data_IF_183881350325
#
_entry.id   IF_183881350325
#
_cell.length_a   1.000
_cell.length_b   1.000
_cell.length_c   1.000
_cell.angle_alpha   90.00
_cell.angle_beta   90.00
_cell.angle_gamma   90.00
#
_symmetry.space_group_name_H-M   'P 1'
#
loop_
_entity.id
_entity.type
_entity.pdbx_description
1 polymer ?
#
# COMPACT_ATOMS: atom_id res chain seq x y z
N UNK A 1 25.31 -14.45 6.27
CA UNK A 1 24.01 -13.95 5.04
C UNK A 1 24.56 -13.65 4.12
N UNK A 2 23.76 -14.41 3.36
CA UNK A 2 24.06 -14.61 1.82
C UNK A 2 22.95 -13.92 0.90
N UNK A 3 23.20 -13.02 0.22
CA UNK A 3 22.42 -12.53 -1.21
C UNK A 3 22.31 -13.17 -2.60
N UNK A 4 21.33 -13.51 -2.87
CA UNK A 4 21.65 -14.02 -4.60
C UNK A 4 20.49 -13.81 -5.33
N UNK A 5 20.43 -12.92 -6.47
CA UNK A 5 19.62 -13.01 -7.36
C UNK A 5 19.65 -14.25 -8.38
N UNK A 6 18.79 -15.02 -7.65
CA UNK A 6 18.76 -16.46 -9.14
C UNK A 6 18.10 -16.29 -10.67
N UNK A 7 17.47 -14.81 -10.70
CA UNK A 7 17.09 -14.74 -12.00
C UNK A 7 18.44 -14.35 -12.54
N UNK A 8 19.39 -14.30 -12.83
CA UNK A 8 20.64 -13.59 -13.56
C UNK A 8 20.68 -15.09 -14.12
N UNK A 9 20.52 -16.21 -13.55
CA UNK A 9 20.84 -17.38 -13.66
C UNK A 9 20.12 -18.07 -15.20
N UNK A 10 18.73 -17.14 -15.78
CA UNK A 10 17.69 -17.52 -16.66
C UNK A 10 17.73 -16.62 -18.17
N UNK A 11 17.70 -16.94 -19.02
CA UNK A 11 17.54 -16.21 -19.85
C UNK A 11 17.24 -14.68 -19.73
N UNK A 12 17.54 -13.71 -20.42
CA UNK A 12 17.29 -12.31 -20.23
C UNK A 12 15.60 -12.18 -20.87
N UNK A 13 15.38 -13.09 -21.73
CA UNK A 13 14.12 -12.85 -22.38
C UNK A 13 12.79 -13.27 -21.62
N UNK A 14 13.10 -14.04 -20.42
CA UNK A 14 12.46 -14.38 -19.24
C UNK A 14 12.03 -13.60 -17.92
N UNK A 15 12.81 -12.56 -18.19
CA UNK A 15 12.56 -11.57 -17.53
C UNK A 15 12.37 -12.06 -15.66
N UNK A 16 13.07 -12.99 -15.66
CA UNK A 16 12.72 -13.62 -14.11
C UNK A 16 13.66 -13.02 -12.64
N UNK A 17 12.66 -12.51 -12.03
CA UNK A 17 13.04 -11.89 -10.57
C UNK A 17 13.15 -13.18 -9.55
N UNK A 18 14.13 -12.86 -9.04
CA UNK A 18 14.11 -14.22 -7.96
C UNK A 18 14.87 -14.04 -6.89
N UNK A 19 14.88 -13.26 -5.89
CA UNK A 19 15.82 -12.84 -4.92
C UNK A 19 15.97 -13.70 -4.14
N UNK A 20 16.67 -14.88 -3.62
CA UNK A 20 17.14 -15.32 -2.51
C UNK A 20 18.03 -14.69 -1.34
N UNK A 21 17.71 -14.68 0.08
CA UNK A 21 17.81 -14.14 1.13
C UNK A 21 18.59 -15.60 2.43
N UNK A 22 19.70 -15.51 2.62
CA UNK A 22 20.11 -16.93 3.32
C UNK A 22 20.80 -15.96 4.67
N UNK A 23 20.15 -16.27 5.94
CA UNK A 23 21.23 -15.56 6.68
C UNK A 23 21.07 -16.94 8.12
N UNK A 24 22.44 -16.82 8.93
CA UNK A 24 22.26 -18.16 10.20
C UNK A 24 22.77 -17.20 11.46
N UNK A 25 22.65 -16.73 11.73
CA UNK A 25 22.80 -15.86 13.32
C UNK A 25 22.91 -16.89 14.31
N UNK A 26 23.95 -17.18 15.09
CA UNK A 26 24.62 -17.81 16.08
C UNK A 26 24.88 -17.08 17.59
N UNK A 27 24.50 -17.31 18.27
CA UNK A 27 24.38 -16.40 19.66
C UNK A 27 24.62 -17.41 20.85
N UNK A 28 25.88 -17.28 21.50
CA UNK A 28 26.04 -17.68 22.77
C UNK A 28 26.59 -17.00 23.88
N UNK A 29 25.49 -17.93 24.76
CA UNK A 29 25.53 -16.67 26.55
C UNK A 29 26.18 -17.73 27.07
N UNK A 30 27.47 -17.49 28.17
CA UNK A 30 28.03 -17.82 28.87
C UNK A 30 28.11 -17.24 29.88
N UNK A 31 27.49 -18.56 31.26
CA UNK A 31 27.36 -17.57 32.55
C UNK A 31 28.62 -17.93 33.18
N UNK A 32 28.75 -16.82 33.88
CA UNK A 32 30.20 -16.54 34.72
C UNK A 32 30.16 -18.14 35.79
N UNK A 33 29.27 -18.67 36.25
CA UNK A 33 29.37 -19.47 36.96
C UNK A 33 28.50 -21.20 36.73
N UNK A 34 29.43 -22.22 37.03
CA UNK A 34 28.83 -23.43 36.46
C UNK A 34 26.89 -23.96 36.85
N UNK A 35 25.96 -23.50 36.23
CA UNK A 35 24.46 -23.56 36.96
C UNK A 35 24.47 -25.07 37.84
N UNK A 36 25.44 -26.02 37.46
CA UNK A 36 25.12 -27.61 37.84
C UNK A 36 26.08 -27.55 38.87
N UNK A 37 27.10 -26.03 39.50
CA UNK A 37 27.53 -25.92 40.72
C UNK A 37 27.90 -24.92 41.02
N UNK A 38 26.60 -23.59 41.68
CA UNK A 38 26.93 -22.24 41.52
C UNK A 38 28.15 -21.71 42.40
N UNK A 39 28.74 -22.42 43.38
CA UNK A 39 29.76 -21.81 43.89
C UNK A 39 31.16 -22.04 42.99
N UNK A 40 31.41 -22.77 41.80
CA UNK A 40 32.26 -22.91 41.08
C UNK A 40 32.07 -22.33 39.80
N UNK A 41 32.75 -21.56 39.22
CA UNK A 41 33.43 -20.43 38.08
C UNK A 41 32.89 -21.66 36.83
N UNK A 42 32.22 -21.39 35.64
CA UNK A 42 31.91 -22.21 34.48
C UNK A 42 33.61 -22.56 33.92
N UNK A 43 34.82 -21.82 33.81
CA UNK A 43 35.62 -21.97 33.30
C UNK A 43 36.24 -22.78 34.09
N UNK A 44 36.42 -22.67 35.75
CA UNK A 44 37.26 -23.66 36.35
C UNK A 44 36.95 -25.35 36.45
N UNK A 45 35.27 -25.40 36.35
CA UNK A 45 35.03 -26.58 35.88
C UNK A 45 34.68 -27.67 34.58
N UNK A 46 35.39 -26.40 33.72
CA UNK A 46 35.68 -26.72 32.07
C UNK A 46 37.23 -27.41 32.07
N UNK A 47 38.00 -26.52 33.02
CA UNK A 47 39.56 -27.06 33.08
C UNK A 47 39.46 -28.45 34.04
N UNK A 48 38.56 -28.10 35.11
CA UNK A 48 38.60 -30.03 36.18
C UNK A 48 37.72 -31.27 35.31
N UNK A 49 37.33 -31.31 34.48
CA UNK A 49 36.47 -31.84 33.33
C UNK A 49 37.81 -33.07 33.10
N UNK A 50 37.08 -34.55 33.60
CA UNK A 50 38.22 -35.66 33.09
C UNK A 50 38.38 -35.90 31.75
N UNK A 51 37.51 -35.63 31.06
CA UNK A 51 37.79 -36.29 29.86
C UNK A 51 36.27 -35.30 29.10
N UNK A 52 36.70 -35.16 27.48
CA UNK A 52 35.96 -34.05 26.29
C UNK A 52 34.80 -34.20 26.31
N UNK A 53 34.44 -35.69 26.64
CA UNK A 53 32.66 -35.71 26.89
C UNK A 53 31.86 -35.16 27.86
N UNK A 54 32.90 -35.28 29.28
CA UNK A 54 32.05 -34.57 30.20
C UNK A 54 31.88 -32.88 30.26
N UNK A 55 33.47 -32.46 29.59
CA UNK A 55 33.42 -31.14 29.31
C UNK A 55 32.11 -30.21 27.84
N UNK A 56 32.18 -31.52 26.99
CA UNK A 56 31.21 -31.15 26.21
C UNK A 56 29.43 -30.79 26.69
N UNK A 57 29.63 -31.97 27.54
CA UNK A 57 28.51 -32.23 28.90
C UNK A 57 28.18 -30.85 29.36
N UNK A 58 29.14 -30.84 30.09
CA UNK A 58 28.82 -29.02 31.35
C UNK A 58 28.92 -28.08 30.13
N UNK A 59 29.26 -27.76 29.11
CA UNK A 59 29.21 -27.11 28.15
C UNK A 59 27.66 -26.89 27.54
N UNK A 60 27.34 -27.74 27.00
CA UNK A 60 26.12 -27.82 26.18
C UNK A 60 24.89 -27.84 27.39
N UNK A 61 25.25 -28.08 28.60
CA UNK A 61 23.97 -27.50 29.62
C UNK A 61 24.42 -26.38 30.24
N UNK A 62 25.37 -25.80 30.46
CA UNK A 62 25.72 -24.32 31.44
C UNK A 62 25.53 -23.16 29.78
N UNK A 63 26.02 -23.25 28.37
CA UNK A 63 26.12 -21.97 27.24
C UNK A 63 24.66 -22.18 27.28
N UNK A 64 23.91 -21.20 27.14
CA UNK A 64 22.73 -20.67 26.47
C UNK A 64 23.28 -20.68 24.77
N UNK A 65 22.32 -21.59 24.37
CA UNK A 65 23.17 -21.58 22.60
C UNK A 65 21.75 -21.45 21.53
N UNK A 66 21.79 -19.95 21.28
CA UNK A 66 20.64 -19.87 20.13
C UNK A 66 21.36 -19.70 18.22
N UNK A 67 20.73 -20.91 17.59
CA UNK A 67 20.88 -20.52 16.09
C UNK A 67 19.50 -20.32 15.66
N UNK A 68 19.89 -19.25 15.03
CA UNK A 68 18.52 -18.87 13.99
C UNK A 68 18.73 -18.94 13.08
N UNK A 69 17.92 -19.74 11.98
CA UNK A 69 18.59 -19.77 10.23
C UNK A 69 17.30 -19.50 9.43
N UNK A 70 17.46 -18.51 8.69
CA UNK A 70 16.59 -17.36 7.89
C UNK A 70 16.74 -17.92 6.32
N UNK A 71 15.74 -18.15 5.37
CA UNK A 71 15.63 -18.84 4.34
C UNK A 71 14.28 -17.63 3.72
N UNK A 72 14.80 -16.82 2.39
CA UNK A 72 13.56 -16.60 2.05
C UNK A 72 13.77 -16.49 0.38
N UNK A 73 12.65 -16.55 -0.70
CA UNK A 73 12.59 -16.27 -1.98
C UNK A 73 11.76 -15.19 -1.78
N UNK A 74 11.69 -14.35 -1.75
CA UNK A 74 10.65 -13.28 -1.95
C UNK A 74 10.28 -12.66 -3.83
N UNK A 75 9.17 -12.10 -3.72
CA UNK A 75 8.77 -11.82 -5.40
C UNK A 75 9.29 -12.34 -6.51
N UNK A 76 9.04 -13.97 -6.68
CA UNK A 76 9.53 -14.34 -7.44
C UNK A 76 8.79 -14.66 -8.66
N UNK A 77 8.51 -13.82 -9.29
CA UNK A 77 8.41 -13.67 -10.80
C UNK A 77 8.67 -13.73 -12.10
N UNK A 78 7.69 -13.89 -13.08
CA UNK A 78 8.29 -14.34 -14.76
C UNK A 78 7.71 -13.13 -15.91
N UNK A 79 8.34 -12.28 -15.54
CA UNK A 79 8.01 -11.18 -16.62
C UNK A 79 7.66 -11.14 -17.76
N UNK A 80 7.11 -12.25 -18.42
CA UNK A 80 6.65 -12.44 -19.83
C UNK A 80 5.44 -12.68 -20.20
N UNK A 81 5.06 -11.69 -21.09
CA UNK A 81 3.86 -10.92 -20.97
C UNK A 81 3.61 -11.83 -22.54
N UNK A 82 2.45 -12.47 -23.17
CA UNK A 82 1.77 -13.36 -23.94
C UNK A 82 1.48 -12.26 -25.52
N UNK A 83 1.23 -10.85 -25.29
CA UNK A 83 0.96 -9.89 -26.12
C UNK A 83 1.04 -8.48 -25.86
N UNK A 84 0.93 -7.64 -26.68
CA UNK A 84 1.06 -6.13 -26.19
C UNK A 84 0.24 -5.61 -25.23
N UNK A 85 -0.70 -6.20 -24.80
CA UNK A 85 -1.62 -5.84 -23.78
C UNK A 85 -1.34 -7.00 -22.54
N UNK A 86 -1.32 -6.54 -21.46
CA UNK A 86 -1.55 -7.78 -20.25
C UNK A 86 -2.93 -8.72 -20.18
N UNK A 87 -2.54 -10.02 -20.15
CA UNK A 87 -3.31 -11.20 -20.66
C UNK A 87 -3.54 -11.18 -19.34
N UNK A 88 -4.80 -12.01 -18.62
CA UNK A 88 -4.92 -12.08 -17.43
C UNK A 88 -3.88 -14.15 -17.04
N UNK A 89 -3.93 -14.30 -18.23
CA UNK A 89 -3.22 -15.68 -18.07
C UNK A 89 -1.78 -15.62 -17.80
N UNK A 90 -1.14 -14.65 -18.44
CA UNK A 90 0.13 -13.84 -18.12
C UNK A 90 0.90 -14.41 -16.75
N UNK A 91 2.27 -15.15 -16.87
CA UNK A 91 2.90 -14.84 -16.09
C UNK A 91 3.35 -13.98 -15.40
N UNK A 92 3.46 -12.74 -15.95
CA UNK A 92 3.69 -11.70 -15.52
C UNK A 92 2.67 -10.67 -14.20
N UNK A 93 1.57 -11.60 -14.39
CA UNK A 93 0.41 -11.35 -13.28
C UNK A 93 0.77 -12.03 -12.02
N UNK A 94 1.48 -13.14 -11.81
CA UNK A 94 2.00 -13.88 -10.89
C UNK A 94 3.31 -13.46 -10.41
N UNK A 95 3.48 -13.67 -8.33
CA UNK A 95 4.27 -13.66 -8.15
C UNK A 95 4.10 -14.53 -7.02
N UNK A 96 5.28 -15.37 -6.49
CA UNK A 96 5.44 -16.09 -5.22
C UNK A 96 6.30 -15.57 -4.39
N UNK A 97 5.95 -15.77 -3.04
CA UNK A 97 7.07 -15.61 -2.15
C UNK A 97 7.13 -16.88 -0.97
N UNK A 98 8.45 -17.47 -0.70
CA UNK A 98 8.15 -18.44 0.50
C UNK A 98 9.54 -17.60 1.08
N UNK A 99 8.86 -18.07 2.34
CA UNK A 99 10.11 -17.93 3.71
C UNK A 99 9.80 -19.12 5.22
N UNK A 100 11.21 -19.29 4.97
CA UNK A 100 11.49 -20.50 6.38
C UNK A 100 12.46 -19.75 7.57
N UNK A 101 11.95 -19.86 8.48
CA UNK A 101 12.64 -19.17 9.89
C UNK A 101 12.68 -20.41 10.50
N UNK A 102 13.52 -20.83 11.08
CA UNK A 102 14.20 -22.19 12.25
C UNK A 102 15.01 -21.49 13.26
N UNK A 103 14.90 -21.27 14.65
CA UNK A 103 15.26 -21.11 15.84
C UNK A 103 15.28 -21.99 16.79
N UNK A 104 16.85 -22.93 16.94
CA UNK A 104 17.24 -23.62 17.55
C UNK A 104 17.45 -23.00 19.12
N UNK A 105 16.95 -23.26 20.51
CA UNK A 105 17.62 -22.30 21.76
C UNK A 105 17.76 -23.79 22.56
N UNK A 106 19.06 -24.11 23.34
CA UNK A 106 19.69 -25.07 24.08
C UNK A 106 20.16 -24.40 25.27
N UNK A 107 20.10 -24.82 26.47
CA UNK A 107 20.60 -24.36 27.36
C UNK A 107 20.33 -25.16 28.46
N UNK A 108 20.41 -24.18 29.95
CA UNK A 108 20.67 -25.17 31.63
C UNK A 108 19.35 -25.91 31.56
N UNK A 109 18.07 -25.08 31.47
CA UNK A 109 16.62 -25.56 32.01
C UNK A 109 15.72 -25.90 30.76
N UNK A 110 16.48 -25.59 29.55
CA UNK A 110 16.35 -26.22 28.26
C UNK A 110 17.01 -26.75 27.46
N UNK A 111 16.85 -28.53 26.93
CA UNK A 111 17.21 -29.34 26.36
C UNK A 111 16.83 -28.85 25.05
N UNK A 112 15.59 -28.57 24.77
CA UNK A 112 15.98 -28.03 23.13
C UNK A 112 14.44 -27.43 23.05
N UNK A 113 14.49 -25.94 22.27
CA UNK A 113 13.51 -24.87 21.97
C UNK A 113 13.17 -24.52 20.78
N UNK A 114 12.55 -25.17 19.99
CA UNK A 114 12.45 -25.34 18.01
C UNK A 114 11.61 -24.38 18.02
N UNK A 115 11.10 -23.26 17.21
CA UNK A 115 10.39 -22.49 16.28
C UNK A 115 10.51 -22.55 14.97
N UNK A 116 9.85 -22.74 14.46
CA UNK A 116 9.81 -23.52 13.33
C UNK A 116 8.63 -22.14 12.57
N UNK A 117 9.01 -21.04 11.24
CA UNK A 117 8.11 -20.75 11.20
C UNK A 117 8.28 -20.73 9.30
N UNK A 118 7.00 -20.94 8.90
CA UNK A 118 6.44 -21.11 6.94
C UNK A 118 5.82 -20.07 6.55
N UNK A 119 6.07 -19.31 5.60
CA UNK A 119 5.36 -18.44 4.85
C UNK A 119 5.53 -18.39 3.47
N UNK A 120 3.94 -19.19 2.55
CA UNK A 120 4.29 -18.90 1.34
C UNK A 120 2.84 -18.24 1.24
N UNK A 121 3.36 -17.56 0.05
CA UNK A 121 2.10 -16.91 -0.17
C UNK A 121 2.62 -16.25 -2.58
N UNK A 122 1.40 -16.70 -2.80
CA UNK A 122 0.81 -16.07 -4.05
C UNK A 122 -0.09 -14.70 -4.27
N UNK A 123 0.72 -14.00 -4.83
CA UNK A 123 -0.01 -12.94 -5.68
C UNK A 123 -0.21 -12.77 -7.13
N UNK A 124 -1.18 -12.85 -7.25
CA UNK A 124 -2.36 -12.05 -8.97
C UNK A 124 -2.75 -11.04 -9.09
N UNK A 125 -2.46 -10.37 -9.76
CA UNK A 125 -2.67 -8.63 -10.50
C UNK A 125 -2.79 -8.80 -11.46
N UNK A 126 -3.92 -7.99 -12.96
CA UNK A 126 -4.01 -8.33 -13.67
C UNK A 126 -4.59 -6.67 -13.51
N UNK A 127 -3.93 -6.09 -14.63
CA UNK A 127 -4.63 -4.86 -14.44
C UNK A 127 -4.77 -4.26 -16.65
N UNK A 128 -5.62 -4.70 -17.01
CA UNK A 128 -5.53 -4.54 -18.45
C UNK A 128 -5.51 -3.39 -18.92
N UNK A 129 -5.07 -2.83 -20.20
CA UNK A 129 -5.26 -1.68 -20.45
C UNK A 129 -6.74 -1.75 -21.20
N UNK A 130 -7.55 -1.30 -21.17
CA UNK A 130 -8.99 -0.95 -21.44
C UNK A 130 -9.04 0.70 -22.26
N UNK A 131 -10.45 0.58 -23.06
CA UNK A 131 -10.38 1.79 -24.02
C UNK A 131 -11.85 1.50 -23.24
N UNK A 132 -12.62 2.72 -23.34
CA UNK A 132 -13.87 2.84 -23.19
C UNK A 132 -14.17 2.61 -24.57
N UNK A 133 -15.46 1.58 -24.72
CA UNK A 133 -16.53 1.79 -25.96
C UNK A 133 -17.67 2.88 -26.12
N UNK A 134 -17.35 3.86 -26.38
CA UNK A 134 -18.18 4.84 -26.84
C UNK A 134 -18.84 5.07 -28.08
N UNK A 135 -20.16 4.38 -27.82
CA UNK A 135 -21.01 4.05 -29.20
C UNK A 135 -21.57 5.38 -30.00
N UNK A 136 -21.54 6.41 -28.88
CA UNK A 136 -22.05 8.04 -29.50
C UNK A 136 -21.30 8.97 -29.67
N UNK A 137 -20.15 8.44 -29.81
CA UNK A 137 -18.46 9.49 -29.83
C UNK A 137 -18.61 10.43 -31.06
N UNK A 138 -18.87 10.07 -32.07
CA UNK A 138 -18.92 10.34 -33.11
C UNK A 138 -20.26 11.02 -33.95
N UNK A 139 -21.42 11.21 -32.80
CA UNK A 139 -22.36 11.94 -33.01
C UNK A 139 -22.22 13.30 -33.53
N UNK A 140 -23.09 13.92 -34.76
CA UNK A 140 -22.48 15.28 -35.35
C UNK A 140 -23.83 16.23 -34.52
N UNK A 141 -24.50 15.52 -33.89
CA UNK A 141 -24.93 16.29 -33.00
C UNK A 141 -24.35 17.85 -32.25
N UNK A 142 -25.17 19.00 -32.91
CA UNK A 142 -24.46 19.99 -31.57
C UNK A 142 -25.37 20.59 -30.69
N UNK A 143 -26.35 19.70 -30.49
CA UNK A 143 -27.40 19.95 -29.22
C UNK A 143 -26.86 19.44 -27.75
N UNK A 144 -27.37 20.34 -26.81
CA UNK A 144 -26.21 20.11 -25.69
C UNK A 144 -26.88 18.84 -24.87
N UNK A 145 -28.41 18.52 -25.32
CA UNK A 145 -28.69 17.27 -24.74
C UNK A 145 -27.72 15.87 -25.96
N UNK A 146 -27.44 15.97 -26.83
CA UNK A 146 -26.19 15.06 -27.04
C UNK A 146 -25.06 14.65 -26.59
N UNK A 147 -24.74 15.71 -25.85
CA UNK A 147 -23.09 15.46 -25.29
C UNK A 147 -23.57 15.04 -24.26
N UNK A 148 -24.64 14.38 -23.76
CA UNK A 148 -25.04 13.25 -22.56
C UNK A 148 -24.56 11.79 -23.13
N UNK A 149 -25.48 11.70 -24.28
CA UNK A 149 -24.90 10.32 -25.00
C UNK A 149 -23.36 10.21 -25.76
N UNK A 150 -22.68 11.28 -25.97
CA UNK A 150 -21.15 10.88 -26.50
C UNK A 150 -20.38 11.04 -25.33
N UNK A 151 -20.78 11.50 -24.10
CA UNK A 151 -19.61 11.20 -23.46
C UNK A 151 -20.41 10.03 -22.17
N UNK A 152 -21.58 9.27 -22.83
CA UNK A 152 -21.33 8.01 -22.15
C UNK A 152 -20.43 6.52 -22.68
N UNK A 153 -19.45 6.22 -21.88
CA UNK A 153 -18.63 5.37 -22.27
C UNK A 153 -19.18 3.65 -20.91
N UNK A 154 -18.70 2.71 -21.81
CA UNK A 154 -18.99 1.45 -21.04
C UNK A 154 -17.07 1.12 -21.36
N UNK A 155 -17.03 0.67 -20.01
CA UNK A 155 -15.81 -0.22 -19.68
C UNK A 155 -16.14 -1.92 -19.94
N UNK A 156 -15.79 -2.48 -20.47
CA UNK A 156 -16.21 -4.32 -20.56
C UNK A 156 -15.25 -5.08 -19.73
N UNK A 157 -13.99 -4.15 -19.66
CA UNK A 157 -13.23 -4.70 -18.63
C UNK A 157 -13.08 -4.20 -17.07
N UNK A 158 -12.19 -5.02 -15.65
CA UNK A 158 -12.24 -4.24 -15.07
C UNK A 158 -11.09 -3.14 -14.54
N UNK A 159 -10.59 -1.98 -14.23
CA UNK A 159 -9.43 -1.62 -13.88
C UNK A 159 -8.52 -2.78 -13.35
N UNK A 160 -8.50 -3.39 -12.25
CA UNK A 160 -7.65 -4.21 -11.53
C UNK A 160 -8.32 -5.64 -11.13
N UNK A 161 -7.98 -6.68 -11.19
CA UNK A 161 -8.46 -8.03 -10.67
C UNK A 161 -6.95 -8.65 -9.98
N UNK A 162 -7.44 -8.64 -8.47
CA UNK A 162 -5.80 -8.95 -7.81
C UNK A 162 -6.27 -9.86 -6.89
N UNK A 163 -5.49 -11.00 -6.65
CA UNK A 163 -6.02 -12.20 -5.80
C UNK A 163 -4.67 -12.77 -4.86
N UNK A 164 -4.62 -12.79 -3.63
CA UNK A 164 -3.99 -12.82 -2.52
C UNK A 164 -3.96 -14.34 -2.14
N UNK A 165 -2.86 -15.16 -1.74
CA UNK A 165 -3.53 -16.51 -1.10
C UNK A 165 -2.04 -16.69 -0.33
N UNK A 166 -2.19 -16.01 0.98
CA UNK A 166 -0.65 -16.35 1.27
C UNK A 166 -1.60 -17.79 3.02
N UNK A 167 -0.37 -18.41 3.14
CA UNK A 167 -0.28 -19.88 3.95
C UNK A 167 0.74 -19.19 4.96
N UNK A 168 0.25 -19.54 6.14
CA UNK A 168 1.47 -19.11 7.63
C UNK A 168 1.30 -20.03 8.01
N UNK A 169 2.31 -21.17 8.54
CA UNK A 169 2.64 -22.10 9.69
C UNK A 169 3.50 -21.51 10.32
N UNK A 170 3.08 -21.96 11.90
CA UNK A 170 3.87 -21.51 12.90
C UNK A 170 3.96 -22.87 13.68
N UNK A 171 5.15 -23.71 13.90
CA UNK A 171 5.30 -24.76 15.27
C UNK A 171 6.28 -24.45 15.64
N UNK A 172 5.86 -24.95 17.06
CA UNK A 172 7.04 -24.34 18.41
C UNK A 172 7.12 -25.83 18.92
N UNK A 173 7.74 -26.20 19.86
CA UNK A 173 7.99 -27.32 20.36
C UNK A 173 9.73 -26.85 21.36
N UNK A 174 9.30 -27.36 22.39
CA UNK A 174 9.97 -26.84 24.15
C UNK A 174 10.45 -28.56 24.96
N UNK A 175 11.06 -29.32 24.79
CA UNK A 175 11.55 -29.87 26.07
C UNK A 175 12.37 -29.16 27.51
N UNK A 176 11.69 -29.09 28.36
CA UNK A 176 12.34 -28.01 29.48
C UNK A 176 12.99 -29.89 30.18
N UNK A 177 14.31 -29.16 30.83
CA UNK A 177 15.40 -29.93 31.18
C UNK A 177 14.80 -30.26 32.85
N UNK A 178 14.70 -31.22 33.52
CA UNK A 178 14.37 -31.61 35.06
C UNK A 178 15.47 -31.58 35.68
N UNK A 179 15.57 -30.49 36.60
CA UNK A 179 16.81 -30.06 37.19
C UNK A 179 17.07 -30.56 38.98
N UNK A 180 15.95 -31.40 38.79
CA UNK A 180 15.85 -31.71 40.71
C UNK A 180 15.16 -32.86 40.75
N UNK A 181 15.04 -33.61 39.88
CA UNK A 181 14.71 -35.62 40.35
C UNK A 181 16.12 -36.53 39.14
N UNK A 182 16.39 -36.37 40.47
CA UNK A 182 17.51 -37.66 40.48
C UNK A 182 16.91 -38.93 39.85
N UNK A 183 15.49 -39.18 39.66
CA UNK A 183 15.19 -40.26 38.30
C UNK A 183 15.12 -39.98 36.72
N UNK A 184 15.44 -40.98 36.00
CA UNK A 184 15.44 -40.32 34.82
C UNK A 184 14.22 -39.68 34.10
N UNK A 185 13.09 -38.79 34.75
CA UNK A 185 11.92 -38.60 34.31
C UNK A 185 11.81 -37.56 33.45
N UNK A 186 12.22 -37.67 32.13
CA UNK A 186 11.47 -36.43 31.33
C UNK A 186 10.44 -35.78 31.16
N UNK A 187 10.11 -34.19 31.37
CA UNK A 187 9.04 -33.14 31.42
C UNK A 187 8.87 -33.43 29.71
N UNK A 188 7.17 -34.03 30.04
CA UNK A 188 6.97 -34.15 28.64
C UNK A 188 7.17 -33.09 27.04
N UNK A 189 7.36 -33.30 26.73
CA UNK A 189 7.23 -32.27 25.20
C UNK A 189 6.13 -31.18 25.39
N UNK A 190 6.43 -30.01 25.26
CA UNK A 190 5.18 -29.06 25.15
C UNK A 190 5.63 -28.79 23.84
N UNK A 191 4.50 -28.60 22.96
CA UNK A 191 4.32 -27.76 21.73
C UNK A 191 2.79 -27.45 21.39
N UNK A 192 3.19 -26.24 20.13
CA UNK A 192 1.98 -25.47 19.92
C UNK A 192 2.16 -25.46 18.32
N UNK A 193 1.03 -25.58 17.82
CA UNK A 193 0.86 -25.57 16.01
C UNK A 193 -0.01 -24.61 15.46
N UNK A 194 0.07 -23.86 15.08
CA UNK A 194 -1.29 -22.81 13.99
C UNK A 194 -0.80 -22.55 12.67
N UNK A 195 -1.56 -23.46 12.18
CA UNK A 195 -1.51 -22.94 10.09
C UNK A 195 -2.42 -22.28 10.02
N UNK A 196 -2.41 -21.74 8.84
CA UNK A 196 -3.49 -20.33 8.34
C UNK A 196 -3.06 -20.04 7.49
N UNK A 197 -4.38 -20.15 6.42
CA UNK A 197 -4.27 -20.08 5.12
C UNK A 197 -5.60 -18.74 4.65
N UNK A 198 -4.73 -17.11 4.68
CA UNK A 198 -5.38 -16.13 4.51
C UNK A 198 -5.67 -15.73 2.72
N UNK A 199 -6.82 -15.59 2.50
CA UNK A 199 -7.03 -15.41 0.59
C UNK A 199 -7.80 -14.12 0.99
N UNK A 200 -7.27 -13.37 -0.12
CA UNK A 200 -7.88 -11.91 -0.10
C UNK A 200 -8.16 -12.05 -1.84
N UNK A 201 -9.29 -11.05 -1.68
CA UNK A 201 -9.64 -10.81 -3.63
C UNK A 201 -10.43 -9.26 -3.60
N UNK A 202 -9.78 -8.84 -4.85
CA UNK A 202 -10.09 -7.74 -5.20
C UNK A 202 -10.36 -7.45 -6.65
N UNK A 203 -11.20 -6.70 -6.55
CA UNK A 203 -11.75 -6.35 -8.23
C UNK A 203 -12.45 -4.73 -8.34
N UNK A 204 -11.54 -4.17 -8.66
CA UNK A 204 -11.94 -2.64 -9.08
C UNK A 204 -12.51 -2.57 -10.43
N UNK A 205 -13.49 -1.66 -10.36
CA UNK A 205 -14.64 -1.53 -11.84
C UNK A 205 -15.04 -0.76 -12.24
N UNK A 206 -14.10 0.43 -13.62
CA UNK A 206 -15.24 1.66 -13.64
C UNK A 206 -16.08 1.00 -14.69
N UNK A 207 -17.40 1.09 -14.23
CA UNK A 207 -18.44 0.11 -15.45
C UNK A 207 -18.36 1.21 -16.94
N UNK A 208 -18.53 2.56 -15.96
CA UNK A 208 -18.80 3.84 -16.94
C UNK A 208 -18.01 4.75 -16.18
N UNK A 209 -18.01 5.87 -16.80
CA UNK A 209 -17.33 7.28 -16.68
C UNK A 209 -17.54 8.04 -15.10
N UNK A 210 -18.83 7.21 -14.86
CA UNK A 210 -19.26 7.87 -13.42
C UNK A 210 -19.83 6.65 -12.42
N UNK A 211 -20.01 5.54 -12.75
CA UNK A 211 -20.21 4.51 -11.75
C UNK A 211 -18.88 3.63 -11.76
N UNK A 212 -18.57 3.41 -10.56
CA UNK A 212 -17.03 2.79 -9.80
C UNK A 212 -17.87 1.81 -9.06
N UNK A 213 -17.12 0.83 -8.91
CA UNK A 213 -17.59 -0.27 -8.07
C UNK A 213 -15.69 -0.71 -7.60
N UNK A 214 -16.30 -1.06 -6.46
CA UNK A 214 -14.78 -2.01 -5.63
C UNK A 214 -15.62 -3.05 -4.87
N UNK A 215 -14.95 -4.23 -5.14
CA UNK A 215 -15.21 -5.56 -4.41
C UNK A 215 -14.11 -5.80 -3.56
N UNK A 216 -13.61 -6.17 -2.57
CA UNK A 216 -13.07 -6.95 -1.42
C UNK A 216 -13.36 -8.19 -1.00
N UNK A 217 -12.85 -9.34 -0.50
CA UNK A 217 -13.38 -10.37 0.52
C UNK A 217 -11.98 -10.70 0.71
N UNK A 218 -12.34 -11.07 2.22
CA UNK A 218 -10.99 -11.39 2.84
C UNK A 218 -11.19 -12.71 4.22
N UNK A 219 -10.67 -13.60 3.05
CA UNK A 219 -11.22 -15.35 4.31
C UNK A 219 -9.87 -15.98 4.98
N UNK A 220 -9.64 -15.70 6.23
CA UNK A 220 -9.14 -16.44 7.24
C UNK A 220 -9.64 -17.95 7.32
N UNK A 221 -8.60 -18.83 7.22
CA UNK A 221 -9.06 -20.12 7.42
C UNK A 221 -7.71 -21.27 8.07
N UNK A 222 -8.31 -21.97 8.93
CA UNK A 222 -7.45 -22.60 9.64
C UNK A 222 -6.89 -23.81 8.67
N UNK A 223 -5.89 -24.55 8.66
CA UNK A 223 -5.42 -25.87 8.22
C UNK A 223 -5.52 -27.01 9.20
N UNK A 224 -6.81 -27.86 8.89
CA UNK A 224 -6.47 -28.26 10.40
C UNK A 224 -5.00 -29.61 10.58
N UNK A 225 -4.71 -29.65 11.72
CA UNK A 225 -3.24 -30.47 12.03
C UNK A 225 -3.74 -31.88 12.97
N UNK A 226 -3.10 -32.34 12.91
CA UNK A 226 -3.49 -33.63 14.07
C UNK A 226 -2.31 -33.14 15.15
N UNK A 227 -2.96 -33.08 16.57
CA UNK A 227 -2.35 -32.54 18.16
C UNK A 227 -1.45 -33.55 18.13
N UNK A 228 -0.40 -33.94 17.73
CA UNK A 228 1.10 -34.73 17.74
C UNK A 228 2.18 -33.83 17.49
N UNK A 229 3.74 -34.79 18.55
CA UNK A 229 4.52 -33.90 17.41
C UNK A 229 5.06 -34.36 16.29
N UNK A 230 5.68 -33.95 15.69
CA UNK A 230 5.85 -34.24 14.32
C UNK A 230 7.40 -34.52 14.41
N UNK A 231 7.96 -35.75 14.71
CA UNK A 231 9.29 -36.33 13.94
C UNK A 231 8.94 -36.97 13.11
N UNK A 232 9.60 -37.18 12.02
CA UNK A 232 9.46 -37.85 10.95
C UNK A 232 10.60 -39.38 11.40
N UNK A 233 11.77 -38.78 11.82
CA UNK A 233 12.34 -40.27 12.29
C UNK A 233 12.05 -40.98 14.06
N UNK A 234 11.23 -40.23 14.69
CA UNK A 234 10.77 -40.79 16.35
C UNK A 234 9.46 -41.30 15.76
N UNK A 235 8.75 -40.50 14.89
CA UNK A 235 7.53 -41.28 14.73
C UNK A 235 6.54 -40.92 12.96
N UNK A 236 7.32 -42.19 12.28
CA UNK A 236 7.04 -42.24 11.33
C UNK A 236 5.43 -42.32 10.66
N UNK A 237 4.57 -42.59 11.65
CA UNK A 237 2.86 -43.52 11.24
C UNK A 237 2.62 -41.88 11.88
N UNK A 238 2.58 -41.16 12.73
CA UNK A 238 2.33 -39.71 13.22
C UNK A 238 2.72 -38.83 11.49
N UNK A 239 3.80 -38.55 11.42
CA UNK A 239 3.87 -37.85 10.22
C UNK A 239 3.25 -38.09 9.11
N UNK A 240 3.15 -39.46 8.90
CA UNK A 240 2.17 -39.41 7.69
C UNK A 240 0.99 -39.49 7.43
N UNK A 241 -0.26 -39.72 8.48
CA UNK A 241 -1.44 -39.08 9.09
C UNK A 241 -1.07 -37.98 9.12
N UNK A 242 -0.36 -36.77 9.73
CA UNK A 242 -0.57 -35.38 9.87
C UNK A 242 -0.31 -35.34 8.21
N UNK A 243 0.71 -35.69 7.59
CA UNK A 243 0.81 -35.26 5.92
C UNK A 243 -0.83 -35.59 5.40
N UNK A 244 -1.46 -36.25 5.53
CA UNK A 244 -2.59 -36.50 5.23
C UNK A 244 -3.54 -35.76 5.57
N UNK A 245 -3.84 -35.50 6.20
CA UNK A 245 -4.42 -34.85 7.44
C UNK A 245 -4.82 -33.41 6.60
N UNK A 246 -3.23 -32.26 6.76
CA UNK A 246 -2.82 -31.51 6.18
C UNK A 246 -3.38 -31.66 4.21
N UNK A 247 -3.04 -32.58 4.10
CA UNK A 247 -3.30 -32.76 2.72
C UNK A 247 -4.81 -32.93 2.05
N UNK A 248 -5.62 -33.42 3.19
CA UNK A 248 -7.40 -33.60 2.80
C UNK A 248 -7.90 -31.77 3.73
N UNK A 249 -7.61 -31.33 4.25
CA UNK A 249 -7.82 -29.86 4.74
C UNK A 249 -7.58 -28.35 3.51
N UNK A 250 -6.12 -28.61 2.76
CA UNK A 250 -5.47 -27.97 1.89
C UNK A 250 -7.09 -28.01 0.74
N UNK A 251 -7.23 -29.75 0.00
CA UNK A 251 -8.22 -29.86 -0.68
C UNK A 251 -9.13 -28.84 -0.26
N UNK A 252 -9.93 -29.26 1.19
CA UNK A 252 -11.10 -29.01 1.04
C UNK A 252 -11.34 -27.09 1.89
N UNK A 253 -10.02 -26.29 1.30
CA UNK A 253 -10.08 -24.74 1.45
C UNK A 253 -9.76 -24.85 2.80
N UNK A 254 -9.88 -25.66 3.69
CA UNK A 254 -9.54 -25.11 5.37
C UNK A 254 -10.89 -24.92 5.75
N UNK A 255 -10.59 -24.95 7.19
CA UNK A 255 -11.84 -24.73 7.96
C UNK A 255 -12.04 -22.82 7.95
N UNK A 256 -12.92 -22.55 7.80
CA UNK A 256 -12.94 -21.06 7.57
C UNK A 256 -13.10 -20.75 8.88
N UNK A 257 -12.24 -19.51 9.43
CA UNK A 257 -12.20 -19.50 11.04
C UNK A 257 -13.36 -17.74 10.67
N UNK A 258 -13.33 -16.39 9.86
CA UNK A 258 -13.40 -15.44 9.31
C UNK A 258 -13.59 -15.25 7.74
N UNK A 259 -14.60 -14.48 7.57
CA UNK A 259 -14.91 -13.76 6.13
C UNK A 259 -15.37 -12.60 6.05
N UNK A 260 -14.61 -11.86 5.57
CA UNK A 260 -15.32 -10.66 5.56
C UNK A 260 -15.77 -10.10 3.70
N UNK A 261 -16.28 -8.99 3.62
CA UNK A 261 -16.71 -8.78 2.16
C UNK A 261 -17.09 -7.16 2.92
N UNK A 262 -16.51 -6.58 1.83
CA UNK A 262 -16.71 -5.05 1.37
C UNK A 262 -17.21 -4.76 0.21
N UNK A 263 -18.26 -4.23 -0.22
CA UNK A 263 -18.56 -4.14 -1.66
C UNK A 263 -18.93 -2.17 -1.49
N UNK A 264 -18.50 -1.66 -2.34
CA UNK A 264 -18.78 -0.29 -2.19
C UNK A 264 -19.25 0.32 -4.46
N UNK A 265 -20.40 0.58 -4.24
CA UNK A 265 -20.53 1.58 -5.56
C UNK A 265 -20.69 2.88 -5.32
N UNK A 266 -20.18 3.37 -6.28
CA UNK A 266 -20.20 5.33 -6.20
C UNK A 266 -21.05 5.55 -7.43
N UNK A 267 -22.04 5.95 -7.65
CA UNK A 267 -22.17 7.06 -8.67
C UNK A 267 -22.67 8.51 -8.87
N UNK A 268 -21.92 8.67 -9.52
CA UNK A 268 -21.70 10.58 -9.99
C UNK A 268 -23.05 10.34 -11.39
N UNK A 269 -23.79 11.25 -10.46
CA UNK A 269 -25.19 11.62 -11.34
C UNK A 269 -24.38 12.90 -12.15
N UNK A 270 -25.38 12.08 -13.85
CA UNK A 270 -24.20 13.43 -14.75
C UNK A 270 -25.37 14.07 -14.60
N UNK A 271 -26.26 14.91 -13.62
CA UNK A 271 -27.34 16.19 -13.99
C UNK A 271 -26.45 17.34 -14.57
N UNK A 272 -24.67 17.39 -14.28
CA UNK A 272 -24.10 18.77 -14.82
C UNK A 272 -24.35 18.54 -16.62
N UNK A 273 -24.55 17.86 -17.32
CA UNK A 273 -24.75 17.55 -18.74
C UNK A 273 -26.30 18.17 -19.39
N UNK A 274 -27.09 17.88 -17.96
CA UNK A 274 -28.53 18.17 -18.76
C UNK A 274 -28.39 20.05 -18.40
N UNK A 275 -28.70 20.48 -19.51
CA UNK A 275 -28.54 22.01 -19.52
C UNK A 275 -29.69 22.60 -18.68
N UNK A 276 -30.77 22.04 -17.92
CA UNK A 276 -31.92 22.70 -16.98
C UNK A 276 -31.33 21.91 -15.09
N UNK A 277 -30.08 21.45 -15.54
CA UNK A 277 -29.62 20.46 -13.89
C UNK A 277 -28.29 21.10 -13.90
N UNK A 278 -28.24 21.51 -14.84
CA UNK A 278 -26.09 21.97 -15.07
C UNK A 278 -25.67 22.50 -13.49
N UNK A 279 -26.45 23.28 -13.00
CA UNK A 279 -26.30 23.88 -11.79
C UNK A 279 -26.39 22.84 -10.27
N UNK A 280 -26.64 21.52 -10.47
CA UNK A 280 -26.47 20.42 -9.23
C UNK A 280 -25.80 19.32 -9.77
N UNK A 281 -24.82 19.25 -8.54
CA UNK A 281 -24.01 18.12 -9.32
C UNK A 281 -24.04 17.22 -7.77
N UNK A 282 -24.70 16.14 -7.83
CA UNK A 282 -25.17 14.98 -7.21
C UNK A 282 -23.94 13.22 -7.74
N UNK A 283 -23.78 12.88 -6.34
CA UNK A 283 -23.05 11.64 -6.03
C UNK A 283 -23.73 10.65 -5.45
N UNK A 284 -24.02 9.50 -5.52
CA UNK A 284 -24.31 8.55 -4.57
C UNK A 284 -23.54 7.65 -4.33
N UNK A 285 -23.43 7.00 -2.83
CA UNK A 285 -22.09 5.98 -2.83
C UNK A 285 -22.99 4.86 -2.06
N UNK A 286 -22.77 4.16 -2.72
CA UNK A 286 -23.45 2.80 -1.76
C UNK A 286 -22.47 1.47 -1.13
N UNK A 287 -22.64 1.33 0.35
CA UNK A 287 -21.26 0.95 0.57
C UNK A 287 -22.38 -0.19 1.57
N UNK A 288 -21.78 -1.53 1.44
CA UNK A 288 -22.41 -3.02 2.06
C UNK A 288 -20.98 -3.54 2.60
N UNK A 289 -20.70 -4.01 4.08
CA UNK A 289 -20.20 -4.65 5.00
C UNK A 289 -21.05 -5.54 5.45
N UNK A 290 -20.18 -7.34 4.85
CA UNK A 290 -20.95 -8.06 5.27
C UNK A 290 -19.31 -9.02 6.69
N UNK A 291 -19.63 -9.43 7.53
CA UNK A 291 -18.99 -10.32 8.42
C UNK A 291 -19.24 -11.07 8.85
N UNK A 292 -18.84 -12.67 8.64
CA UNK A 292 -19.00 -13.60 8.94
C UNK A 292 -17.58 -14.26 9.91
N UNK A 293 -17.77 -14.56 11.39
CA UNK A 293 -17.16 -15.01 12.44
C UNK A 293 -17.50 -16.32 12.71
N UNK A 294 -16.45 -17.58 13.14
CA UNK A 294 -17.01 -18.49 12.98
C UNK A 294 -17.19 -18.88 14.84
N UNK A 295 -18.36 -19.53 15.32
CA UNK A 295 -18.10 -19.46 16.75
C UNK A 295 -17.47 -20.34 17.72
N UNK A 296 -17.23 -19.84 18.73
CA UNK A 296 -16.31 -20.90 19.81
C UNK A 296 -16.85 -21.90 19.84
N UNK A 297 -16.40 -23.23 20.05
CA UNK A 297 -16.65 -24.80 20.73
C UNK A 297 -16.21 -24.17 22.30
N UNK A 298 -17.10 -24.43 22.68
CA UNK A 298 -16.89 -24.74 24.21
C UNK A 298 -16.41 -26.16 24.50
N UNK A 299 -15.52 -26.48 25.80
CA UNK A 299 -14.86 -28.26 25.85
C UNK A 299 -15.58 -28.93 25.80
N UNK A 300 -16.99 -28.93 26.46
CA UNK A 300 -17.69 -29.71 25.84
C UNK A 300 -18.50 -30.42 24.38
N UNK A 301 -17.83 -30.01 23.67
CA UNK A 301 -18.07 -29.89 22.36
C UNK A 301 -19.63 -28.74 21.60
N UNK A 302 -20.09 -27.54 22.75
CA UNK A 302 -21.28 -27.10 22.64
C UNK A 302 -20.39 -26.04 21.55
N UNK A 303 -21.08 -25.83 20.11
CA UNK A 303 -21.07 -24.61 19.41
C UNK A 303 -22.05 -23.29 20.00
N UNK A 304 -21.12 -22.13 20.17
CA UNK A 304 -21.97 -20.74 21.11
C UNK A 304 -22.47 -20.30 19.37
N UNK A 305 -22.32 -21.07 17.91
CA UNK A 305 -22.77 -20.58 16.82
C UNK A 305 -21.96 -19.40 16.19
N UNK A 306 -22.07 -19.10 15.16
CA UNK A 306 -21.26 -18.47 13.70
C UNK A 306 -22.12 -16.62 14.40
N UNK A 307 -21.16 -15.76 14.45
CA UNK A 307 -21.62 -14.14 14.60
C UNK A 307 -21.79 -13.58 12.67
N UNK A 308 -22.92 -13.45 12.57
CA UNK A 308 -22.96 -12.53 10.86
C UNK A 308 -23.61 -10.87 11.51
N UNK A 309 -22.44 -10.29 11.03
CA UNK A 309 -22.95 -8.96 10.88
C UNK A 309 -22.79 -8.30 9.54
N UNK A 310 -24.27 -7.64 9.03
CA UNK A 310 -24.12 -6.77 7.78
C UNK A 310 -24.27 -5.35 7.72
N UNK A 311 -23.84 -4.60 7.09
CA UNK A 311 -24.07 -3.15 7.67
C UNK A 311 -24.55 -3.07 6.19
N UNK A 312 -25.07 -2.06 5.85
CA UNK A 312 -25.58 -0.56 4.71
C UNK A 312 -25.87 0.28 4.77
N UNK A 313 -24.53 0.75 4.07
CA UNK A 313 -24.95 2.71 3.87
C UNK A 313 -25.53 3.16 2.55
N UNK A 314 -26.37 3.65 2.64
CA UNK A 314 -26.18 4.72 0.78
C UNK A 314 -26.44 6.24 1.42
N UNK A 315 -24.91 6.55 0.69
CA UNK A 315 -25.22 8.30 1.25
C UNK A 315 -25.53 8.96 0.08
N UNK A 316 -26.04 10.22 -0.27
CA UNK A 316 -26.09 11.03 -0.97
C UNK A 316 -25.80 12.34 -0.66
N UNK A 317 -25.26 12.73 -1.78
CA UNK A 317 -24.94 14.20 -1.72
C UNK A 317 -24.90 15.23 -2.61
N UNK A 318 -25.84 16.38 -2.34
CA UNK A 318 -26.33 17.31 -3.05
C UNK A 318 -25.41 18.30 -3.33
N UNK A 319 -25.07 18.97 -4.16
CA UNK A 319 -24.12 20.57 -4.17
C UNK A 319 -24.60 21.01 -5.43
N UNK A 320 -25.55 22.35 -5.08
CA UNK A 320 -26.28 23.34 -5.31
C UNK A 320 -25.03 24.68 -6.07
N UNK A 321 -25.09 25.01 -7.34
CA UNK A 321 -24.59 26.25 -8.01
C UNK A 321 -25.42 27.11 -7.63
N UNK A 322 -25.68 27.76 -7.50
CA UNK A 322 -26.65 28.86 -7.53
C UNK A 322 -25.88 30.02 -7.82
N UNK A 323 -25.31 30.14 -8.24
CA UNK A 323 -24.73 31.30 -9.91
C UNK A 323 -25.11 30.63 -11.06
N UNK A 324 -24.49 29.13 -11.09
CA UNK A 324 -25.50 28.92 -12.37
C UNK A 324 -26.75 28.71 -12.65
N UNK A 325 -27.67 28.74 -11.44
CA UNK A 325 -29.01 28.34 -11.42
C UNK A 325 -29.36 29.78 -11.97
N UNK A 326 -28.60 31.23 -11.36
CA UNK A 326 -28.75 32.00 -11.85
C UNK A 326 -28.64 32.89 -13.24
N UNK A 327 -27.90 32.04 -13.68
CA UNK A 327 -27.22 32.19 -15.30
C UNK A 327 -28.48 31.61 -16.23
N UNK A 328 -29.24 31.14 -15.86
CA UNK A 328 -30.55 30.51 -17.02
C UNK A 328 -31.49 31.88 -16.78
N UNK A 329 -31.50 32.38 -15.80
CA UNK A 329 -32.52 33.61 -16.14
C UNK A 329 -31.95 35.01 -16.66
N UNK A 330 -32.08 35.44 -17.55
CA UNK A 330 -31.01 36.80 -18.61
C UNK A 330 -31.35 37.63 -17.30
N UNK A 331 -32.16 38.13 -16.71
CA UNK A 331 -32.02 39.29 -15.91
C UNK A 331 -31.03 39.06 -14.62
N UNK A 332 -31.24 37.63 -14.39
CA UNK A 332 -30.51 37.49 -12.76
C UNK A 332 -28.57 37.32 -13.32
N UNK A 333 -28.77 36.68 -14.17
CA UNK A 333 -27.23 36.70 -14.97
C UNK A 333 -26.99 37.85 -15.48
N UNK A 334 -27.74 39.33 -16.22
CA UNK A 334 -26.99 40.64 -15.95
C UNK A 334 -26.42 41.10 -14.56
N UNK A 335 -27.39 40.82 -13.52
CA UNK A 335 -27.06 41.38 -12.58
C UNK A 335 -25.63 41.16 -11.81
N UNK A 336 -25.69 39.45 -11.66
CA UNK A 336 -24.19 38.87 -11.27
C UNK A 336 -22.98 39.10 -12.17
N UNK A 337 -23.34 39.31 -13.65
CA UNK A 337 -22.30 39.77 -14.55
C UNK A 337 -21.77 41.06 -13.86
N UNK A 338 -22.95 41.82 -13.55
CA UNK A 338 -22.10 43.35 -12.75
C UNK A 338 -21.85 43.33 -11.54
N UNK A 339 -22.48 43.01 -10.87
CA UNK A 339 -21.64 42.29 -9.37
C UNK A 339 -20.58 41.42 -9.54
N UNK A 340 -19.83 41.00 -10.23
CA UNK A 340 -18.89 40.18 -10.72
C UNK A 340 -17.72 41.22 -11.21
N UNK A 341 -18.18 42.07 -12.05
CA UNK A 341 -17.56 43.40 -12.66
C UNK A 341 -16.69 44.66 -11.11
N UNK A 342 -17.95 44.52 -10.66
CA UNK A 342 -17.71 45.63 -9.50
C UNK A 342 -17.05 44.68 -7.77
N UNK A 343 -16.93 43.63 -7.77
CA UNK A 343 -16.86 42.28 -6.55
C UNK A 343 -15.15 42.06 -7.24
N UNK A 344 -15.00 41.67 -8.31
CA UNK A 344 -13.68 41.30 -9.02
C UNK A 344 -12.74 42.70 -8.78
N UNK A 345 -11.90 42.03 -7.32
CA UNK A 345 -11.01 42.80 -7.48
C UNK A 345 -9.94 43.23 -8.96
N UNK A 346 -9.93 44.59 -9.24
CA UNK A 346 -9.59 45.57 -10.06
C UNK A 346 -8.44 44.68 -10.87
N UNK A 347 -7.69 44.13 -9.81
CA UNK A 347 -6.59 43.11 -10.61
C UNK A 347 -6.81 41.94 -11.86
N UNK A 348 -8.07 41.59 -11.49
CA UNK A 348 -8.42 40.77 -12.87
C UNK A 348 -9.10 41.07 -13.85
N UNK A 349 -9.30 41.56 -14.18
CA UNK A 349 -9.93 42.44 -15.66
C UNK A 349 -8.84 43.41 -16.16
N UNK A 350 -8.26 43.96 -15.39
CA UNK A 350 -6.64 44.77 -15.77
C UNK A 350 -5.62 43.30 -16.31
N UNK A 351 -5.61 42.12 -15.48
CA UNK A 351 -4.73 41.08 -15.93
C UNK A 351 -5.28 40.32 -17.53
N UNK A 352 -6.73 40.30 -17.99
CA UNK A 352 -6.41 40.33 -19.06
C UNK A 352 -6.49 41.33 -20.16
N UNK A 353 -6.30 42.46 -19.87
CA UNK A 353 -5.81 43.47 -20.92
C UNK A 353 -4.54 43.57 -20.70
N UNK A 354 -3.78 43.31 -19.60
CA UNK A 354 -2.45 43.95 -19.41
C UNK A 354 -1.46 43.00 -19.59
N UNK A 355 -1.70 41.59 -19.65
CA UNK A 355 -0.74 40.32 -19.99
C UNK A 355 -0.13 41.19 -21.53
N UNK A 356 0.41 42.31 -21.94
CA UNK A 356 0.84 43.05 -22.94
C UNK A 356 2.39 43.29 -22.39
N UNK A 357 3.21 43.25 -22.42
CA UNK A 357 4.08 43.50 -21.70
C UNK A 357 5.19 42.17 -21.37
N UNK A 358 6.63 42.58 -21.87
CA UNK A 358 8.04 41.91 -22.22
C UNK A 358 8.66 41.73 -20.90
N UNK A 359 8.56 40.26 -20.59
CA UNK A 359 9.50 39.47 -19.66
C UNK A 359 10.88 39.98 -19.91
N UNK A 360 12.03 40.88 -19.49
CA UNK A 360 13.16 40.75 -19.19
C UNK A 360 14.08 39.45 -18.43
N UNK A 361 13.82 38.69 -18.65
CA UNK A 361 15.19 37.98 -17.96
C UNK A 361 16.33 38.23 -17.76
N UNK A 362 16.63 38.38 -16.79
CA UNK A 362 18.09 38.51 -16.93
C UNK A 362 18.60 36.43 -16.89
N UNK A 363 19.21 35.77 -17.87
CA UNK A 363 19.54 34.32 -17.82
C UNK A 363 21.17 34.46 -16.83
N UNK A 364 20.60 33.70 -15.92
CA UNK A 364 21.90 32.97 -14.99
C UNK A 364 21.54 31.65 -16.41
N UNK A 365 22.81 31.49 -16.38
CA UNK A 365 23.36 29.98 -17.18
C UNK A 365 23.12 28.54 -16.98
N UNK A 366 22.12 28.36 -17.35
CA UNK A 366 22.47 26.79 -16.75
C UNK A 366 20.83 26.25 -17.22
N UNK A 367 21.23 24.95 -18.36
CA UNK A 367 20.62 24.32 -19.27
C UNK A 367 19.15 23.95 -18.97
N UNK A 368 18.30 24.56 -19.62
CA UNK A 368 17.08 22.94 -19.42
C UNK A 368 16.18 23.63 -20.83
N UNK A 369 16.17 22.87 -21.89
CA UNK A 369 15.51 23.06 -22.86
C UNK A 369 14.05 22.12 -22.87
N UNK A 370 13.06 22.92 -22.58
CA UNK A 370 11.67 22.79 -22.77
C UNK A 370 10.92 23.86 -22.45
N UNK A 371 10.99 24.77 -22.62
CA UNK A 371 9.77 25.95 -22.28
C UNK A 371 9.17 26.62 -23.57
N UNK A 372 8.15 26.39 -24.34
CA UNK A 372 7.37 27.15 -25.55
C UNK A 372 7.31 28.52 -24.92
N UNK A 373 8.11 29.78 -25.57
CA UNK A 373 8.00 31.24 -25.34
C UNK A 373 7.33 31.75 -25.96
N UNK A 374 6.26 32.27 -24.45
CA UNK A 374 4.91 33.06 -24.46
C UNK A 374 5.34 34.41 -25.14
N UNK A 375 4.44 35.49 -25.95
CA UNK A 375 4.65 36.61 -26.80
C UNK A 375 5.11 37.41 -25.68
N UNK A 376 6.76 38.06 -26.14
CA UNK A 376 6.92 39.17 -25.37
C UNK A 376 6.25 40.92 -25.51
N UNK A 377 5.54 41.06 -24.72
CA UNK A 377 4.45 42.21 -24.37
C UNK A 377 5.29 43.20 -23.63
N UNK A 378 5.65 44.69 -24.58
CA UNK A 378 6.39 45.89 -24.63
C UNK A 378 5.97 46.70 -23.13
N UNK A 379 5.41 46.08 -22.23
CA UNK A 379 4.55 47.09 -21.09
C UNK A 379 4.69 46.35 -19.88
N UNK A 380 5.46 45.51 -19.52
CA UNK A 380 5.72 44.98 -18.14
C UNK A 380 6.97 44.57 -18.11
N UNK A 381 7.64 45.09 -17.10
CA UNK A 381 8.79 45.01 -16.15
C UNK A 381 8.63 43.95 -14.97
N UNK A 382 9.81 42.60 -15.07
CA UNK A 382 9.62 41.83 -13.81
C UNK A 382 11.11 41.34 -13.57
N UNK A 383 11.42 41.71 -12.19
CA UNK A 383 12.42 41.59 -11.54
C UNK A 383 12.17 41.17 -10.37
N UNK A 384 13.04 40.04 -9.78
CA UNK A 384 13.32 39.23 -8.35
C UNK A 384 14.14 40.05 -7.85
N UNK A 385 13.27 40.46 -6.34
CA UNK A 385 14.21 41.42 -5.22
C UNK A 385 13.22 40.62 -4.19
N UNK A 386 14.67 40.63 -3.15
CA UNK A 386 14.94 39.99 -1.74
C UNK A 386 14.15 41.57 -0.82
N UNK A 387 13.17 41.81 -0.11
CA UNK A 387 13.11 42.61 0.74
C UNK A 387 13.53 42.31 2.33
N UNK A 388 13.83 43.02 2.96
CA UNK A 388 14.20 43.04 4.50
C UNK A 388 12.78 43.42 4.88
N UNK A 389 12.97 43.02 5.97
CA UNK A 389 11.39 43.78 7.29
C UNK A 389 12.16 44.83 7.45
N UNK A 390 11.16 45.91 7.30
CA UNK A 390 10.98 47.36 7.45
C UNK A 390 12.43 48.00 6.78
N UNK A 391 12.76 47.25 5.45
CA UNK A 391 13.62 48.26 4.73
C UNK A 391 12.27 48.32 3.12
N UNK A 392 12.76 50.04 2.45
CA UNK A 392 12.64 49.62 0.99
C UNK A 392 13.49 49.52 0.08
N UNK A 393 13.32 49.30 -1.13
CA UNK A 393 14.32 49.06 -2.17
C UNK A 393 13.31 50.40 -3.71
N UNK A 394 14.78 50.49 -4.17
CA UNK A 394 14.65 51.26 -5.27
C UNK A 394 14.18 50.47 -6.43
N UNK A 395 13.62 50.31 -7.03
CA UNK A 395 13.71 49.08 -8.61
C UNK A 395 13.31 50.43 -9.91
N UNK A 396 14.19 50.23 -10.58
CA UNK A 396 14.51 50.82 -12.19
C UNK A 396 13.69 50.35 -12.65
N UNK A 397 12.76 50.62 -13.42
CA UNK A 397 11.60 49.84 -14.52
C UNK A 397 12.10 50.43 -15.93
N UNK A 398 12.11 51.47 -16.07
CA UNK A 398 12.83 51.96 -17.43
C UNK A 398 11.39 51.95 -18.74
N UNK A 399 10.28 52.09 -18.03
CA UNK A 399 9.10 51.95 -18.72
C UNK A 399 8.42 53.59 -19.36
N UNK A 400 9.22 54.56 -18.94
CA UNK A 400 8.79 55.95 -18.90
C UNK A 400 7.67 56.18 -18.64
N UNK A 401 6.50 55.27 -17.66
CA UNK A 401 5.39 55.29 -17.65
C UNK A 401 4.94 56.12 -16.67
N UNK A 402 3.65 57.03 -17.07
CA UNK A 402 2.65 57.94 -16.03
C UNK A 402 2.08 56.58 -14.87
N UNK A 403 1.13 55.55 -15.30
CA UNK A 403 0.83 54.82 -14.23
C UNK A 403 1.63 53.39 -13.96
N UNK A 404 1.64 52.94 -13.31
CA UNK A 404 2.68 51.66 -12.67
C UNK A 404 1.52 50.68 -12.09
N UNK A 405 1.16 49.68 -11.64
CA UNK A 405 0.81 48.97 -10.61
C UNK A 405 1.84 47.67 -10.34
N UNK A 406 2.31 47.70 -9.24
CA UNK A 406 3.39 47.12 -8.51
C UNK A 406 2.55 45.73 -8.03
N UNK A 407 2.89 44.38 -8.20
CA UNK A 407 2.65 43.37 -7.67
C UNK A 407 3.93 42.42 -7.43
N UNK A 408 3.29 41.69 -6.18
CA UNK A 408 4.29 40.21 -5.70
C UNK A 408 4.09 39.03 -5.95
N UNK A 409 5.21 38.27 -6.58
CA UNK A 409 4.86 36.90 -6.72
C UNK A 409 5.65 36.26 -5.63
N UNK A 410 5.02 35.28 -4.58
CA UNK A 410 5.68 34.21 -3.80
C UNK A 410 6.18 33.10 -4.49
N UNK A 411 7.39 32.39 -4.09
CA UNK A 411 7.54 31.36 -4.69
C UNK A 411 5.83 30.23 -4.42
N UNK A 412 5.19 30.18 -3.33
CA UNK A 412 4.13 29.09 -3.88
C UNK A 412 3.27 29.93 -4.80
N UNK A 413 3.06 30.86 -5.42
CA UNK A 413 2.21 31.48 -6.39
C UNK A 413 1.40 32.65 -5.97
N UNK A 414 0.88 32.95 -4.62
CA UNK A 414 0.44 33.95 -3.88
C UNK A 414 1.08 35.39 -4.65
N UNK A 415 -0.12 36.44 -5.01
CA UNK A 415 0.26 37.75 -5.37
C UNK A 415 -0.36 38.57 -4.61
N UNK A 416 0.58 39.60 -4.37
CA UNK A 416 0.43 40.17 -3.52
C UNK A 416 0.43 41.93 -3.78
N UNK A 417 -0.47 42.57 -3.83
CA UNK A 417 -0.51 43.89 -4.19
C UNK A 417 0.35 45.17 -3.39
N UNK A 418 1.43 45.32 -3.65
CA UNK A 418 2.69 46.13 -3.15
C UNK A 418 2.12 47.90 -3.09
N UNK A 419 2.20 48.54 -1.97
CA UNK A 419 2.16 50.11 -1.64
C UNK A 419 3.82 50.38 -2.43
N UNK A 420 4.07 51.73 -3.12
CA UNK A 420 4.81 51.95 -3.73
C UNK A 420 4.68 53.34 -4.19
N UNK A 421 5.52 54.29 -3.96
CA UNK A 421 6.17 55.34 -3.75
C UNK A 421 7.09 55.67 -5.26
N UNK A 422 5.85 56.43 -6.19
CA UNK A 422 6.71 57.05 -7.61
C UNK A 422 8.10 57.50 -7.25
N UNK A 423 9.04 57.49 -7.43
CA UNK A 423 10.29 58.64 -7.46
C UNK A 423 10.54 59.39 -8.79
N UNK A 424 10.17 58.69 -9.90
CA UNK A 424 10.27 59.64 -11.35
C UNK A 424 9.56 58.29 -12.16
N UNK A 425 9.51 58.60 -13.61
CA UNK A 425 8.64 58.01 -14.97
C UNK A 425 9.12 56.25 -15.06
N UNK A 426 10.63 56.43 -14.05
CA UNK A 426 11.22 54.71 -14.71
C UNK A 426 11.21 54.56 -13.02
N UNK A 427 11.14 54.62 -12.35
CA UNK A 427 11.94 54.66 -10.51
C UNK A 427 10.27 54.56 -9.97
N UNK A 428 10.65 53.09 -8.77
CA UNK A 428 9.55 53.51 -7.83
C UNK A 428 10.84 52.66 -6.75
N UNK A 429 9.83 52.95 -5.53
CA UNK A 429 10.30 52.83 -4.42
C UNK A 429 9.59 52.01 -3.26
#
# INVERSE_FOLDING_TARGET
TTNVELGKFFPEKAKVTAPLYYSVTRENSKPRYNPLDTDMKLDDALESAANKAERDSIENIAVKKTVNTNFSLSNVRVGIQTKQHPMPYDPANFSFSYSHSHTHTSGETTVYENEDNWRGAMNYSWTPVYRAWEPFRDLKSKSKWADIFKKMGVNWLPQNVAFNSEMTRNYYELQERDMESTENTSIPVTFSEQFLWNRDFTLRWDMTRNIHMTFQSATRAQIEEPYTPINKELYADNYQAWKDSVWTSIKHMGTPLDYQQNFTLSYQLPLNLIPVFDWIMSDAQYTANYTWVRGTKLDDGTSLGNTITNNRNLNINGTFNMEKLYNHIPFLKTANERFDRISAPVSMVSMKQQRIGSVATIKNKGDDKTKKALPKNKNSFETEITILPDTSMVVTHGKKSKRIVVTARTRDGHIYKLKYRKIDNNKIR
#
